data_IF_347494387441
#
_entry.id   IF_347494387441
#
_cell.length_a   1.000
_cell.length_b   1.000
_cell.length_c   1.000
_cell.angle_alpha   90.00
_cell.angle_beta   90.00
_cell.angle_gamma   90.00
#
_symmetry.space_group_name_H-M   'P 1'
#
loop_
_entity.id
_entity.type
_entity.pdbx_description
1 polymer ?
#
# COMPACT_ATOMS: atom_id res chain seq x y z
N UNK A 1 -34.04 -15.37 -49.85
CA UNK A 1 -34.33 -15.23 -48.29
C UNK A 1 -33.43 -16.25 -47.52
N UNK A 2 -32.67 -16.96 -47.98
CA UNK A 2 -32.11 -17.91 -46.88
C UNK A 2 -30.62 -17.26 -46.47
N UNK A 3 -30.15 -16.61 -47.43
CA UNK A 3 -29.18 -15.67 -46.96
C UNK A 3 -29.37 -14.27 -46.23
N UNK A 4 -29.93 -14.05 -46.20
CA UNK A 4 -30.32 -12.62 -45.67
C UNK A 4 -30.76 -13.20 -44.08
N UNK A 5 -31.52 -13.99 -43.87
CA UNK A 5 -31.81 -14.73 -42.62
C UNK A 5 -30.60 -15.45 -41.78
N UNK A 6 -29.68 -16.05 -42.24
CA UNK A 6 -28.55 -15.74 -41.63
C UNK A 6 -27.24 -15.05 -41.18
N UNK A 7 -27.59 -14.01 -41.83
CA UNK A 7 -27.03 -12.49 -41.72
C UNK A 7 -27.89 -12.07 -40.62
N UNK A 8 -29.20 -12.09 -40.77
CA UNK A 8 -29.84 -11.27 -39.29
C UNK A 8 -29.48 -11.73 -38.29
N UNK A 9 -29.84 -13.35 -38.37
CA UNK A 9 -29.31 -14.21 -36.84
C UNK A 9 -27.19 -13.98 -36.28
N UNK A 10 -27.00 -13.71 -37.28
CA UNK A 10 -25.31 -13.38 -36.91
C UNK A 10 -25.45 -12.11 -36.37
N UNK A 11 -25.95 -11.13 -36.62
CA UNK A 11 -25.90 -9.51 -36.18
C UNK A 11 -26.74 -9.48 -34.89
N UNK A 12 -27.68 -10.14 -34.91
CA UNK A 12 -28.50 -10.76 -33.21
C UNK A 12 -27.53 -11.42 -32.29
N UNK A 13 -26.79 -12.47 -32.78
CA UNK A 13 -26.29 -13.12 -32.23
C UNK A 13 -24.25 -12.57 -31.80
N UNK A 14 -24.09 -11.80 -32.76
CA UNK A 14 -22.62 -10.93 -31.95
C UNK A 14 -23.20 -9.91 -31.02
N UNK A 15 -24.46 -9.01 -31.19
CA UNK A 15 -25.10 -7.85 -30.35
C UNK A 15 -25.32 -8.82 -29.14
N UNK A 16 -26.26 -9.80 -28.68
CA UNK A 16 -26.31 -10.36 -27.66
C UNK A 16 -24.88 -10.42 -26.86
N UNK A 17 -23.85 -11.20 -27.91
CA UNK A 17 -22.34 -11.89 -27.11
C UNK A 17 -21.92 -10.89 -26.63
N UNK A 18 -21.84 -9.27 -27.14
CA UNK A 18 -20.78 -7.80 -27.17
C UNK A 18 -22.12 -7.35 -26.00
N UNK A 19 -22.99 -7.22 -25.97
CA UNK A 19 -24.06 -6.87 -24.23
C UNK A 19 -23.61 -7.68 -23.18
N UNK A 20 -23.47 -8.99 -23.60
CA UNK A 20 -23.23 -10.17 -22.17
C UNK A 20 -22.06 -9.99 -21.67
N UNK A 21 -20.69 -10.33 -22.84
CA UNK A 21 -19.46 -9.71 -22.33
C UNK A 21 -19.46 -8.33 -21.82
N UNK A 22 -20.20 -7.12 -22.44
CA UNK A 22 -20.43 -5.82 -21.66
C UNK A 22 -20.31 -5.87 -20.18
N UNK A 23 -21.70 -6.91 -19.95
CA UNK A 23 -22.12 -6.98 -18.95
C UNK A 23 -21.16 -7.51 -17.62
N UNK A 24 -20.46 -8.70 -17.84
CA UNK A 24 -19.74 -9.30 -17.58
C UNK A 24 -18.11 -8.73 -16.76
N UNK A 25 -17.83 -8.46 -18.24
CA UNK A 25 -16.47 -7.27 -17.69
C UNK A 25 -16.55 -6.27 -16.76
N UNK A 26 -17.52 -5.67 -17.03
CA UNK A 26 -17.96 -4.34 -15.98
C UNK A 26 -18.39 -4.39 -14.72
N UNK A 27 -18.91 -5.46 -14.23
CA UNK A 27 -19.30 -6.12 -12.99
C UNK A 27 -18.12 -5.92 -11.95
N UNK A 28 -17.01 -6.43 -12.24
CA UNK A 28 -15.09 -6.59 -11.40
C UNK A 28 -15.09 -5.28 -10.95
N UNK A 29 -15.11 -4.73 -12.24
CA UNK A 29 -14.97 -2.96 -11.77
C UNK A 29 -15.34 -2.22 -10.60
N UNK A 30 -16.46 -2.19 -10.69
CA UNK A 30 -17.29 -1.83 -10.06
C UNK A 30 -17.07 -2.11 -8.86
N UNK A 31 -17.18 -3.84 -8.40
CA UNK A 31 -16.73 -4.15 -6.91
C UNK A 31 -15.30 -3.02 -6.50
N UNK A 32 -14.28 -3.35 -7.12
CA UNK A 32 -12.62 -3.25 -7.11
C UNK A 32 -13.18 -1.29 -6.85
N UNK A 33 -13.68 -1.08 -6.93
CA UNK A 33 -13.88 0.79 -7.06
C UNK A 33 -14.34 1.17 -5.81
N UNK A 34 -15.38 0.25 -5.63
CA UNK A 34 -15.89 0.15 -4.04
C UNK A 34 -14.80 -0.62 -2.98
N UNK A 35 -14.22 -1.49 -3.32
CA UNK A 35 -13.47 -1.69 -2.17
C UNK A 35 -11.86 -0.74 -1.77
N UNK A 36 -11.10 0.10 -3.07
CA UNK A 36 -10.37 0.74 -3.14
C UNK A 36 -11.04 2.21 -2.52
N UNK A 37 -11.89 2.67 -2.44
CA UNK A 37 -13.22 3.67 -1.55
C UNK A 37 -12.64 3.26 -0.03
N UNK A 38 -12.46 2.16 0.45
CA UNK A 38 -12.23 1.86 1.58
C UNK A 38 -11.09 1.80 2.33
N UNK A 39 -9.77 1.34 1.35
CA UNK A 39 -8.78 1.67 1.87
C UNK A 39 -8.26 3.10 1.77
N UNK A 40 -8.91 3.57 2.11
CA UNK A 40 -8.21 5.26 2.19
C UNK A 40 -8.07 5.09 3.94
N UNK A 41 -6.95 4.92 4.37
CA UNK A 41 -6.39 4.77 5.39
C UNK A 41 -6.79 6.02 6.64
N UNK A 42 -6.99 5.94 8.06
CA UNK A 42 -6.46 5.08 8.46
C UNK A 42 -7.06 4.75 10.15
N UNK A 43 -7.34 3.09 10.00
CA UNK A 43 -6.53 2.65 11.90
C UNK A 43 -6.36 0.85 11.23
N UNK A 44 -5.43 0.49 11.41
CA UNK A 44 -4.76 -0.60 11.90
C UNK A 44 -5.95 -1.84 12.45
N UNK A 45 -5.13 -3.36 11.34
CA UNK A 45 -5.57 -4.87 11.91
C UNK A 45 -6.84 -4.68 10.82
N UNK A 46 -6.50 -5.71 10.09
CA UNK A 46 -7.55 -6.90 9.13
C UNK A 46 -6.76 -7.50 8.56
N UNK A 47 -5.94 -8.85 8.65
CA UNK A 47 -4.79 -9.52 8.12
C UNK A 47 -6.02 -10.45 6.55
N UNK A 48 -5.61 -9.98 5.46
CA UNK A 48 -6.81 -10.42 4.52
C UNK A 48 -6.34 -11.47 3.80
N UNK A 49 -7.67 -12.52 3.99
CA UNK A 49 -8.01 -13.90 3.75
C UNK A 49 -8.02 -13.48 2.44
N UNK A 50 -6.97 -15.03 2.08
CA UNK A 50 -7.02 -15.20 0.23
C UNK A 50 -8.09 -15.77 -0.13
N UNK A 51 -8.77 -14.77 -1.26
CA UNK A 51 -9.85 -15.41 -2.02
C UNK A 51 -8.87 -16.22 -3.08
N UNK A 52 -9.46 -16.92 -3.51
CA UNK A 52 -8.69 -17.56 -4.84
C UNK A 52 -8.59 -16.74 -6.18
N UNK A 53 -7.61 -15.89 -6.64
CA UNK A 53 -7.61 -15.51 -7.48
C UNK A 53 -7.39 -16.11 -9.02
N UNK A 54 -8.03 -15.36 -9.99
CA UNK A 54 -7.74 -16.69 -11.31
C UNK A 54 -6.44 -16.57 -11.64
N UNK A 55 -5.52 -17.47 -11.98
CA UNK A 55 -4.13 -17.81 -12.04
C UNK A 55 -3.45 -16.72 -12.88
N UNK A 56 -4.36 -15.89 -13.76
CA UNK A 56 -3.60 -14.59 -14.34
C UNK A 56 -3.56 -13.67 -13.65
N UNK A 57 -4.14 -13.74 -12.55
CA UNK A 57 -4.10 -12.57 -11.51
C UNK A 57 -3.00 -13.06 -10.71
N UNK A 58 -2.52 -14.09 -10.46
CA UNK A 58 -1.26 -14.44 -9.75
C UNK A 58 -0.40 -14.15 -10.10
N UNK A 59 0.24 -14.39 -10.96
CA UNK A 59 0.85 -13.35 -11.72
C UNK A 59 1.58 -11.93 -11.89
N UNK A 60 0.15 -11.33 -12.03
CA UNK A 60 0.28 -10.12 -11.77
C UNK A 60 0.62 -9.43 -10.28
N UNK A 61 0.04 -10.45 -9.38
CA UNK A 61 0.20 -9.57 -7.76
C UNK A 61 1.05 -10.11 -7.19
N UNK A 62 1.91 -10.88 -7.67
CA UNK A 62 3.19 -11.46 -7.66
C UNK A 62 4.18 -10.88 -8.13
N UNK A 63 3.98 -10.28 -9.22
CA UNK A 63 4.69 -9.22 -9.86
C UNK A 63 4.84 -7.85 -9.22
N UNK A 64 4.01 -7.67 -9.18
CA UNK A 64 3.56 -6.10 -8.11
C UNK A 64 4.22 -5.92 -6.97
N UNK A 65 3.65 -6.72 -6.17
CA UNK A 65 4.35 -7.03 -4.57
C UNK A 65 6.02 -7.29 -4.55
N UNK A 66 6.37 -7.87 -5.51
CA UNK A 66 8.36 -7.66 -5.67
C UNK A 66 8.41 -6.17 -5.90
N UNK A 67 7.49 -5.79 -7.05
CA UNK A 67 8.00 -4.00 -7.32
C UNK A 67 7.76 -3.46 -5.93
N UNK A 68 6.70 -3.40 -4.97
CA UNK A 68 6.05 -3.03 -3.51
C UNK A 68 7.18 -3.03 -2.53
N UNK A 69 8.29 -4.10 -2.76
CA UNK A 69 8.71 -4.90 -1.87
C UNK A 69 10.28 -4.20 -2.06
N UNK A 70 10.78 -4.04 -3.35
CA UNK A 70 11.90 -3.33 -4.01
C UNK A 70 11.95 -1.83 -3.37
N UNK A 71 10.32 -1.30 -3.54
CA UNK A 71 10.69 -0.15 -3.35
C UNK A 71 10.47 0.49 -1.88
N UNK A 72 10.11 -0.25 -0.81
CA UNK A 72 10.13 -0.33 0.26
C UNK A 72 11.27 -0.13 0.94
N UNK A 73 11.94 -1.65 0.11
CA UNK A 73 13.42 -1.43 0.97
C UNK A 73 14.68 -0.73 0.23
N UNK A 74 13.88 0.67 -0.72
CA UNK A 74 14.63 1.77 -1.00
C UNK A 74 14.38 2.81 0.01
N UNK A 75 13.39 3.29 0.42
CA UNK A 75 12.78 3.70 1.13
C UNK A 75 13.34 3.16 2.87
N UNK A 76 13.12 2.25 3.03
CA UNK A 76 13.63 1.78 4.70
C UNK A 76 15.12 1.97 4.79
N UNK A 77 15.84 1.45 3.38
CA UNK A 77 17.39 1.62 3.35
C UNK A 77 17.52 3.17 3.80
N UNK A 78 16.93 4.44 3.26
CA UNK A 78 17.29 5.67 3.47
C UNK A 78 16.77 6.06 5.00
N UNK A 79 15.82 5.82 5.15
CA UNK A 79 14.76 5.99 6.53
C UNK A 79 15.55 5.16 8.19
N UNK A 80 15.84 4.10 7.91
CA UNK A 80 16.76 2.71 8.77
C UNK A 80 17.74 3.79 9.51
N UNK A 81 18.64 4.14 9.02
CA UNK A 81 19.77 5.11 9.49
C UNK A 81 19.27 6.74 9.90
N UNK A 82 17.95 6.55 9.53
CA UNK A 82 17.64 7.94 10.19
C UNK A 82 16.75 7.97 11.46
N UNK A 83 15.93 7.19 11.33
CA UNK A 83 14.78 7.13 12.55
C UNK A 83 15.17 6.90 14.28
N UNK A 84 16.52 5.94 14.50
CA UNK A 84 16.81 5.19 15.87
C UNK A 84 17.98 6.28 16.38
N UNK A 85 18.16 7.10 16.20
CA UNK A 85 19.26 8.23 16.83
C UNK A 85 19.25 9.57 16.05
N UNK A 86 18.66 10.37 15.00
CA UNK A 86 18.52 11.66 14.44
C UNK A 86 17.94 12.63 16.37
N UNK A 87 16.92 11.88 16.52
CA UNK A 87 15.75 12.86 17.42
C UNK A 87 16.95 12.75 18.62
N UNK A 88 17.37 12.48 18.99
CA UNK A 88 18.53 12.39 20.15
C UNK A 88 19.86 13.07 19.73
N UNK A 89 20.20 12.91 18.30
CA UNK A 89 20.92 13.82 17.88
C UNK A 89 20.75 15.64 17.50
N UNK A 90 19.90 15.42 16.69
CA UNK A 90 19.16 16.89 16.92
C UNK A 90 19.40 17.64 17.80
N UNK A 91 18.79 16.81 19.11
CA UNK A 91 18.21 17.52 20.68
C UNK A 91 19.86 17.79 21.28
N UNK A 92 20.73 16.61 20.98
CA UNK A 92 22.41 16.82 21.39
C UNK A 92 22.99 18.10 21.11
N UNK A 93 22.77 18.53 19.43
CA UNK A 93 22.76 18.99 18.65
C UNK A 93 22.79 20.55 19.68
N UNK A 94 21.29 21.20 19.59
CA UNK A 94 20.99 22.40 20.39
C UNK A 94 21.15 22.70 21.32
N UNK A 95 20.98 21.17 22.51
CA UNK A 95 21.81 21.81 23.65
C UNK A 95 23.31 22.04 23.78
N UNK A 96 24.27 21.44 23.05
CA UNK A 96 25.72 22.03 23.19
C UNK A 96 25.56 23.05 22.47
N UNK A 97 25.19 23.71 21.56
CA UNK A 97 25.00 25.28 21.06
C UNK A 97 24.76 26.01 21.91
N UNK A 98 23.92 25.54 22.77
CA UNK A 98 22.97 26.86 24.44
C UNK A 98 23.68 26.29 25.33
N UNK A 99 24.91 25.60 25.62
CA UNK A 99 26.00 25.19 26.27
C UNK A 99 25.28 24.28 27.53
N UNK A 100 24.19 23.66 27.07
CA UNK A 100 23.73 22.54 27.68
C UNK A 100 24.20 21.13 27.60
N UNK A 101 23.38 20.26 28.06
CA UNK A 101 24.04 18.84 27.65
C UNK A 101 22.50 17.87 27.74
N UNK A 102 22.90 16.57 27.22
CA UNK A 102 22.01 15.72 26.71
C UNK A 102 21.95 14.14 27.78
N UNK A 103 21.23 13.45 28.76
CA UNK A 103 21.41 12.16 28.63
C UNK A 103 20.32 10.74 28.38
N UNK A 104 20.54 10.05 28.73
CA UNK A 104 20.00 8.69 28.48
C UNK A 104 20.45 7.87 29.53
N UNK A 105 19.56 7.61 30.67
CA UNK A 105 19.51 6.23 31.20
C UNK A 105 18.23 5.50 31.37
N UNK A 106 19.14 4.18 31.26
CA UNK A 106 17.93 3.17 30.81
C UNK A 106 18.46 1.91 32.06
N UNK A 107 17.32 1.55 32.89
CA UNK A 107 17.54 0.97 34.03
C UNK A 107 16.10 -0.03 34.21
N UNK A 108 16.20 -1.42 34.35
CA UNK A 108 14.81 -1.98 34.78
C UNK A 108 13.35 -1.65 33.99
N UNK A 109 13.93 -1.61 32.51
CA UNK A 109 12.93 -1.41 31.75
C UNK A 109 12.58 0.19 31.94
N UNK A 110 12.87 0.86 32.39
CA UNK A 110 12.45 2.46 32.70
C UNK A 110 13.81 2.83 31.47
N UNK A 111 13.14 4.13 30.72
CA UNK A 111 14.44 4.56 29.63
C UNK A 111 14.16 6.41 30.23
N UNK A 112 15.13 6.81 30.65
CA UNK A 112 14.68 8.28 31.04
C UNK A 112 15.75 9.09 30.49
N UNK A 113 15.36 9.83 29.85
CA UNK A 113 15.44 11.04 28.72
C UNK A 113 15.82 12.04 29.71
N UNK A 114 17.12 13.30 30.06
CA UNK A 114 17.24 14.41 30.37
C UNK A 114 18.03 14.83 29.48
N UNK A 115 17.99 16.47 29.79
CA UNK A 115 18.87 17.73 29.32
C UNK A 115 19.03 18.82 30.53
N UNK A 116 20.39 19.12 30.58
CA UNK A 116 20.71 20.11 31.71
C UNK A 116 20.95 21.41 30.83
N UNK A 117 20.36 22.38 31.04
CA UNK A 117 20.73 23.93 30.71
C UNK A 117 21.53 24.55 31.78
N UNK A 118 22.30 25.49 30.70
CA UNK A 118 23.31 26.37 31.61
C UNK A 118 22.69 27.20 32.10
N UNK A 119 22.74 28.14 33.39
CA UNK A 119 22.70 29.07 34.48
C UNK A 119 22.22 29.74 33.44
#
# INVERSE_FOLDING_TARGET
MALIGLAAVGILLASALGYWVARIGLRPLARLSQEVRKLAPPRLSGRLQLSPLPPELEQFVASFNSTLERVELAYSRRNSGAHHGLGLAIVKAIALMHGGTVFVKSAQGNTTFGIQLPR
#
